data_IF_233652230695
#
_entry.id   IF_233652230695
#
_cell.length_a   1.000
_cell.length_b   1.000
_cell.length_c   1.000
_cell.angle_alpha   90.00
_cell.angle_beta   90.00
_cell.angle_gamma   90.00
#
_symmetry.space_group_name_H-M   'P 1'
#
loop_
_entity.id
_entity.type
_entity.pdbx_description
1 polymer ?
#
# COMPACT_ATOMS: atom_id res chain seq x y z
N UNK A 1 -31.67 -39.41 -1.97
CA UNK A 1 -31.47 -39.50 -0.87
C UNK A 1 -30.28 -38.63 -0.50
N UNK A 2 -30.16 -37.32 -0.20
CA UNK A 2 -29.25 -36.21 0.20
C UNK A 2 -29.33 -36.16 1.89
N UNK A 3 -28.37 -36.71 2.34
CA UNK A 3 -28.74 -36.16 3.58
C UNK A 3 -28.02 -35.37 4.04
N UNK A 4 -28.76 -33.90 4.96
CA UNK A 4 -28.26 -32.75 5.28
C UNK A 4 -27.01 -33.29 6.72
N UNK A 5 -25.64 -33.12 5.97
CA UNK A 5 -24.60 -33.59 7.36
C UNK A 5 -24.71 -32.59 8.58
N UNK A 6 -25.40 -33.11 9.44
CA UNK A 6 -24.91 -32.66 11.11
C UNK A 6 -24.18 -32.00 11.48
N UNK A 7 -23.69 -30.34 11.26
CA UNK A 7 -22.78 -29.82 12.01
C UNK A 7 -21.07 -30.22 11.97
N UNK A 8 -20.91 -30.36 10.76
CA UNK A 8 -19.26 -30.25 10.50
C UNK A 8 -18.85 -28.93 10.96
N UNK A 9 -18.56 -28.74 12.59
CA UNK A 9 -17.86 -27.44 12.63
C UNK A 9 -15.88 -27.41 12.07
N UNK A 10 -16.56 -26.92 10.90
CA UNK A 10 -15.31 -25.93 9.58
C UNK A 10 -14.87 -25.50 10.39
N UNK A 11 -13.28 -26.00 11.26
CA UNK A 11 -12.97 -24.35 11.42
C UNK A 11 -12.91 -23.29 10.43
N UNK A 12 -13.30 -22.24 11.05
CA UNK A 12 -13.12 -20.97 10.13
C UNK A 12 -11.78 -20.42 10.06
N UNK A 13 -11.19 -20.69 8.43
CA UNK A 13 -10.22 -20.05 8.47
C UNK A 13 -9.64 -18.81 8.36
N UNK A 14 -9.09 -19.01 8.98
CA UNK A 14 -8.41 -18.02 9.91
C UNK A 14 -8.11 -16.32 9.29
N UNK A 15 -8.03 -16.80 7.79
CA UNK A 15 -7.94 -15.62 7.04
C UNK A 15 -9.00 -15.11 6.06
N UNK A 16 -10.33 -15.66 6.48
CA UNK A 16 -11.39 -15.44 5.91
C UNK A 16 -12.08 -13.77 5.27
N UNK A 17 -11.48 -13.31 6.72
CA UNK A 17 -12.09 -12.09 6.17
C UNK A 17 -11.27 -11.03 6.02
N UNK A 18 -11.29 -9.93 5.33
CA UNK A 18 -10.68 -8.69 4.47
C UNK A 18 -9.92 -8.19 5.25
N UNK A 19 -10.41 -8.02 6.52
CA UNK A 19 -9.43 -7.36 7.60
C UNK A 19 -8.15 -8.29 7.62
N UNK A 20 -8.23 -9.16 8.47
CA UNK A 20 -7.67 -9.90 8.78
C UNK A 20 -6.38 -10.69 7.98
N UNK A 21 -7.12 -10.43 6.76
CA UNK A 21 -6.04 -10.62 5.39
C UNK A 21 -5.04 -9.69 5.24
N UNK A 22 -5.60 -8.04 5.28
CA UNK A 22 -5.19 -6.99 5.30
C UNK A 22 -3.89 -6.97 6.69
N UNK A 23 -4.15 -7.21 7.53
CA UNK A 23 -3.44 -7.28 8.98
C UNK A 23 -2.25 -8.12 8.68
N UNK A 24 -2.65 -9.26 7.64
CA UNK A 24 -1.24 -10.50 8.08
C UNK A 24 -0.34 -10.44 6.26
N UNK A 25 -0.96 -10.02 5.34
CA UNK A 25 0.10 -9.52 4.26
C UNK A 25 0.23 -8.42 3.55
N UNK A 26 0.84 -7.36 5.54
CA UNK A 26 0.58 -6.15 5.25
C UNK A 26 0.72 -5.15 4.43
N UNK A 27 0.30 -4.41 3.57
CA UNK A 27 0.38 -3.31 2.80
C UNK A 27 1.03 -2.24 3.95
N UNK A 28 2.13 -2.06 3.62
CA UNK A 28 2.15 -0.49 4.31
C UNK A 28 1.18 0.51 4.67
N UNK A 29 1.10 0.74 5.81
CA UNK A 29 -0.02 1.41 6.55
C UNK A 29 0.19 3.22 5.17
N UNK A 30 -0.85 3.47 5.01
CA UNK A 30 -1.03 4.56 4.42
C UNK A 30 -0.03 6.31 4.79
N UNK A 31 0.11 6.14 5.93
CA UNK A 31 0.76 7.03 7.35
C UNK A 31 1.95 6.66 7.04
N UNK A 32 2.43 5.82 7.19
CA UNK A 32 3.78 5.29 6.72
C UNK A 32 4.56 5.51 5.44
N UNK A 33 3.92 5.75 4.63
CA UNK A 33 4.05 5.49 3.34
C UNK A 33 3.75 7.38 3.08
N UNK A 34 3.03 8.00 3.40
CA UNK A 34 3.37 9.43 3.49
C UNK A 34 4.90 9.96 4.32
N UNK A 35 4.86 9.40 5.32
CA UNK A 35 6.24 9.64 6.11
C UNK A 35 7.43 9.62 5.24
N UNK A 36 7.65 8.60 4.47
CA UNK A 36 8.43 8.36 3.40
C UNK A 36 8.52 9.01 2.61
N UNK A 37 7.53 9.49 1.41
CA UNK A 37 7.30 10.53 0.87
C UNK A 37 7.82 11.62 1.36
N UNK A 38 7.55 12.37 2.64
CA UNK A 38 7.89 13.40 2.93
C UNK A 38 9.67 13.83 3.27
N UNK A 39 9.93 12.64 3.38
CA UNK A 39 11.92 12.03 3.69
C UNK A 39 12.38 12.21 2.46
N UNK A 40 11.35 11.96 1.47
CA UNK A 40 11.97 11.47 -0.26
C UNK A 40 12.16 12.97 -1.01
N UNK A 41 11.88 14.14 -0.90
CA UNK A 41 11.20 15.54 -1.41
C UNK A 41 12.98 15.88 -0.86
N UNK A 42 13.49 15.89 -0.11
CA UNK A 42 15.27 16.13 0.21
C UNK A 42 16.34 15.24 -0.50
N UNK A 43 15.98 13.76 -0.67
CA UNK A 43 16.87 13.28 -1.34
C UNK A 43 16.59 12.03 -2.02
N UNK A 44 16.86 12.32 -3.29
CA UNK A 44 16.88 11.41 -4.50
C UNK A 44 17.56 10.40 -4.70
N UNK A 45 17.61 9.63 -3.89
CA UNK A 45 17.93 8.46 -3.69
C UNK A 45 17.66 7.24 -4.78
N UNK A 46 18.55 7.31 -5.51
CA UNK A 46 19.08 5.85 -6.51
C UNK A 46 18.95 4.61 -5.68
N UNK A 47 17.57 3.95 -5.76
CA UNK A 47 17.49 2.41 -4.75
C UNK A 47 19.29 1.76 -5.43
N UNK A 48 19.81 0.91 -4.20
CA UNK A 48 20.71 -0.08 -4.27
C UNK A 48 20.56 -0.72 -5.30
N UNK A 49 20.72 -1.90 -6.11
CA UNK A 49 21.26 -2.39 -6.92
C UNK A 49 20.84 -3.92 -5.92
N UNK A 50 19.90 -4.80 -6.54
CA UNK A 50 19.80 -5.99 -5.37
C UNK A 50 19.24 -7.24 -6.41
N UNK A 51 20.22 -8.11 -5.71
CA UNK A 51 19.65 -9.11 -7.26
C UNK A 51 19.16 -10.18 -6.97
N UNK A 52 18.44 -10.13 -5.30
CA UNK A 52 17.56 -11.34 -4.82
C UNK A 52 15.80 -10.41 -5.43
N UNK A 53 15.82 -9.32 -5.46
CA UNK A 53 14.25 -8.87 -5.60
C UNK A 53 14.17 -8.49 -7.28
N UNK A 54 13.20 -8.97 -7.51
CA UNK A 54 12.73 -8.82 -9.09
C UNK A 54 12.84 -7.04 -9.37
N UNK A 55 13.57 -7.49 -11.07
CA UNK A 55 14.17 -6.33 -11.73
C UNK A 55 15.36 -5.32 -11.09
N UNK A 56 16.15 -6.62 -10.44
CA UNK A 56 17.34 -6.25 -9.22
C UNK A 56 16.90 -4.85 -8.54
N UNK A 57 15.35 -4.85 -8.16
CA UNK A 57 15.18 -3.76 -7.18
C UNK A 57 15.42 -2.19 -8.01
N UNK A 58 15.36 -2.25 -9.13
CA UNK A 58 14.83 -0.61 -9.87
C UNK A 58 13.87 -0.62 -10.04
N UNK A 59 12.76 -0.55 -10.36
CA UNK A 59 11.37 -0.88 -10.75
C UNK A 59 10.63 -1.22 -9.24
N UNK A 60 10.45 -0.10 -8.69
CA UNK A 60 10.12 -0.24 -6.93
C UNK A 60 9.01 1.40 -7.51
N UNK A 61 7.64 1.02 -6.79
CA UNK A 61 6.95 1.29 -6.24
C UNK A 61 6.54 1.88 -4.97
N UNK A 62 6.75 3.36 -4.48
CA UNK A 62 6.59 3.51 -2.84
C UNK A 62 5.13 3.38 -2.66
N UNK A 63 4.19 3.95 -3.00
CA UNK A 63 2.43 4.12 -3.16
C UNK A 63 1.68 2.84 -2.64
N UNK A 64 2.65 1.18 -3.36
CA UNK A 64 2.07 0.01 -3.69
C UNK A 64 2.63 -0.93 -2.99
N UNK A 65 4.12 -0.39 -2.63
CA UNK A 65 4.74 -1.57 -1.84
C UNK A 65 5.23 -2.53 -2.48
N UNK A 66 5.95 -2.37 -4.16
CA UNK A 66 6.01 -3.40 -4.92
C UNK A 66 7.18 -3.18 -5.88
N UNK A 67 7.72 -4.20 -6.27
CA UNK A 67 8.60 -4.10 -6.66
C UNK A 67 8.10 -5.23 -8.37
N UNK A 68 8.87 -4.28 -9.49
CA UNK A 68 8.33 -5.11 -10.86
C UNK A 68 9.81 -5.23 -11.62
N UNK A 69 9.49 -6.28 -12.55
CA UNK A 69 10.54 -7.06 -13.62
C UNK A 69 11.36 -5.54 -14.55
N UNK A 70 10.24 -5.02 -15.27
CA UNK A 70 10.27 -4.09 -16.22
C UNK A 70 9.94 -2.52 -16.05
N UNK A 71 10.30 -1.72 -16.61
CA UNK A 71 9.95 -0.26 -16.73
C UNK A 71 8.63 -0.22 -17.08
N UNK A 72 8.43 -1.15 -18.07
CA UNK A 72 7.35 -0.99 -19.01
C UNK A 72 5.53 -1.61 -17.83
N UNK A 73 6.51 -2.68 -17.11
CA UNK A 73 5.21 -3.35 -16.30
C UNK A 73 4.87 -2.14 -15.04
N UNK A 74 5.80 -1.55 -14.84
CA UNK A 74 6.17 -0.47 -13.91
C UNK A 74 5.07 0.90 -14.40
N UNK A 75 5.23 0.90 -15.73
CA UNK A 75 4.33 2.37 -16.12
C UNK A 75 3.10 2.11 -16.39
N UNK A 76 2.46 0.68 -16.97
CA UNK A 76 1.09 0.32 -17.00
C UNK A 76 0.60 0.42 -15.68
N UNK A 77 1.66 -0.62 -14.43
CA UNK A 77 0.98 -0.13 -12.92
C UNK A 77 0.36 1.31 -12.50
N UNK A 78 1.47 2.88 -12.67
CA UNK A 78 1.22 3.64 -12.68
C UNK A 78 -0.64 4.04 -13.46
N UNK A 79 -0.71 3.56 -14.68
CA UNK A 79 -2.24 3.70 -15.34
C UNK A 79 -3.37 3.08 -14.18
N UNK A 80 -3.16 2.22 -13.52
CA UNK A 80 -4.22 1.43 -13.14
C UNK A 80 -5.12 2.20 -12.33
N UNK A 81 -6.63 1.73 -12.01
CA UNK A 81 -6.99 2.78 -10.73
C UNK A 81 -6.56 2.34 -9.47
N UNK A 82 -6.07 0.96 -9.19
CA UNK A 82 -5.67 0.99 -8.02
C UNK A 82 -5.14 1.42 -7.42
N UNK A 83 -3.67 2.29 -8.20
CA UNK A 83 -2.27 3.05 -8.15
C UNK A 83 -2.77 4.43 -7.72
N UNK A 84 -3.88 4.73 -8.77
CA UNK A 84 -4.64 6.19 -8.57
C UNK A 84 -4.98 6.40 -7.49
N UNK A 85 -5.59 5.31 -6.63
CA UNK A 85 -6.46 5.40 -5.75
C UNK A 85 -5.84 5.79 -3.99
N UNK A 86 -4.31 5.29 -4.61
CA UNK A 86 -3.13 5.10 -3.65
C UNK A 86 -2.36 6.20 -3.36
N UNK A 87 -2.27 7.32 -4.57
CA UNK A 87 -2.08 8.17 -4.30
C UNK A 87 -2.63 9.21 -4.30
N UNK A 88 -4.13 9.27 -3.97
CA UNK A 88 -4.57 10.43 -3.80
C UNK A 88 -5.02 10.34 -2.28
N UNK A 89 -4.90 9.61 -1.41
CA UNK A 89 -4.78 9.18 -0.30
C UNK A 89 -4.02 9.84 0.63
N UNK A 90 -2.61 9.93 0.15
CA UNK A 90 -1.40 11.11 1.81
C UNK A 90 -1.87 12.21 0.84
N UNK A 91 -2.34 12.60 -0.39
CA UNK A 91 -2.56 14.31 -0.98
C UNK A 91 -3.53 14.38 -0.32
N UNK A 92 -4.40 13.70 0.08
CA UNK A 92 -5.62 14.35 1.14
C UNK A 92 -5.91 14.26 2.59
N UNK A 93 -4.84 13.59 2.72
CA UNK A 93 -4.16 13.76 4.71
C UNK A 93 -3.19 14.77 4.55
N UNK A 94 -2.66 15.33 3.20
CA UNK A 94 -1.74 16.84 3.31
C UNK A 94 -2.69 17.97 3.78
N UNK A 95 -3.54 18.10 3.21
CA UNK A 95 -4.98 19.00 2.91
C UNK A 95 -5.22 18.86 4.37
N UNK A 96 -6.48 18.16 5.40
CA UNK A 96 -6.80 17.84 6.31
C UNK A 96 -5.91 18.40 7.12
N UNK A 97 -4.62 18.13 7.34
CA UNK A 97 -3.55 18.41 8.68
C UNK A 97 -3.36 20.13 8.10
N UNK A 98 -2.81 20.78 7.44
CA UNK A 98 -2.94 21.80 7.36
C UNK A 98 -4.34 22.70 7.69
N UNK A 99 -5.50 22.43 7.63
CA UNK A 99 -6.72 22.69 7.75
C UNK A 99 -7.02 22.48 9.63
N UNK A 100 -6.14 21.69 10.19
CA UNK A 100 -6.38 21.88 11.69
C UNK A 100 -5.33 22.09 11.86
N UNK A 101 -3.84 22.74 11.35
CA UNK A 101 -3.11 23.45 12.20
C UNK A 101 -3.64 24.67 11.90
N UNK A 102 -4.01 25.18 10.66
CA UNK A 102 -4.78 26.55 10.75
C UNK A 102 -5.87 27.08 11.91
N UNK A 103 -6.68 25.88 11.96
CA UNK A 103 -7.47 26.06 13.15
C UNK A 103 -7.06 26.30 14.64
N UNK A 104 -5.84 25.48 14.57
CA UNK A 104 -5.35 25.88 16.29
C UNK A 104 -4.44 26.90 16.17
N UNK A 105 -4.23 27.16 15.27
CA UNK A 105 -3.04 28.82 15.33
C UNK A 105 -4.03 30.21 15.30
N UNK A 106 -5.80 29.79 15.41
CA UNK A 106 -6.65 31.13 15.43
C UNK A 106 -7.41 30.78 16.73
N UNK A 107 -6.51 30.15 17.52
CA UNK A 107 -7.37 29.15 18.93
C UNK A 107 -6.34 29.81 20.01
#
# INVERSE_FOLDING_TARGET
MGGKCPHRKVKKRRLSHKSARRTKFELKGDDAVYDELKKLDGMEKSLPVDEDLPGMGQFYCLHCDRYFSNVAVRDEHFKTKKHKKRVKIPIMIERNLCEEDLLAFNL
#
